data_IF_913135100754
#
_entry.id   IF_913135100754
#
_cell.length_a   1.000
_cell.length_b   1.000
_cell.length_c   1.000
_cell.angle_alpha   90.00
_cell.angle_beta   90.00
_cell.angle_gamma   90.00
#
_symmetry.space_group_name_H-M   'P 1'
#
loop_
_entity.id
_entity.type
_entity.pdbx_description
1 polymer ?
#
# COMPACT_ATOMS: atom_id res chain seq x y z
N UNK A 1 -13.73 -47.35 -26.83
CA UNK A 1 -15.14 -47.56 -27.08
C UNK A 1 -16.06 -47.26 -26.28
N UNK A 2 -17.24 -46.97 -26.83
CA UNK A 2 -18.28 -46.10 -26.05
C UNK A 2 -17.74 -44.76 -25.50
N UNK A 3 -19.00 -43.77 -25.48
CA UNK A 3 -19.91 -43.39 -26.30
C UNK A 3 -21.01 -42.47 -26.09
N UNK A 4 -21.18 -41.16 -26.64
CA UNK A 4 -22.62 -40.69 -26.86
C UNK A 4 -23.30 -40.02 -25.24
N UNK A 5 -23.42 -38.58 -24.97
CA UNK A 5 -23.71 -37.29 -26.37
C UNK A 5 -23.21 -35.86 -25.53
N UNK A 6 -24.33 -35.16 -26.35
CA UNK A 6 -24.26 -33.36 -26.49
C UNK A 6 -26.08 -33.37 -25.94
N UNK A 7 -25.32 -32.09 -25.38
CA UNK A 7 -26.86 -30.87 -24.83
C UNK A 7 -26.63 -29.81 -25.72
N UNK A 8 -27.41 -29.55 -26.78
CA UNK A 8 -27.13 -28.34 -27.73
C UNK A 8 -28.86 -27.64 -26.78
N UNK A 9 -28.79 -26.10 -26.38
CA UNK A 9 -30.05 -25.22 -26.63
C UNK A 9 -29.76 -24.19 -27.41
N UNK A 10 -30.75 -23.79 -28.44
CA UNK A 10 -31.12 -23.43 -28.74
C UNK A 10 -31.42 -21.08 -28.92
N UNK A 11 -31.07 -20.38 -29.71
CA UNK A 11 -31.70 -19.33 -30.03
C UNK A 11 -32.80 -18.39 -28.84
N UNK A 12 -32.01 -17.21 -29.18
CA UNK A 12 -33.30 -16.01 -29.35
C UNK A 12 -32.18 -14.62 -29.79
N UNK A 13 -33.06 -14.10 -30.67
CA UNK A 13 -33.39 -12.87 -31.57
C UNK A 13 -33.56 -11.73 -31.04
N UNK A 14 -33.00 -10.88 -31.03
CA UNK A 14 -33.53 -9.25 -31.27
C UNK A 14 -34.40 -8.57 -31.46
N UNK A 15 -35.12 -7.45 -30.34
CA UNK A 15 -34.69 -5.90 -31.63
C UNK A 15 -34.49 -5.10 -30.69
N UNK A 16 -33.73 -4.28 -31.52
CA UNK A 16 -33.29 -2.96 -31.73
C UNK A 16 -35.03 -1.88 -31.65
N UNK A 17 -34.83 -1.21 -30.79
CA UNK A 17 -36.01 0.27 -30.98
C UNK A 17 -35.35 1.30 -31.46
N UNK A 18 -35.47 1.79 -32.30
CA UNK A 18 -35.55 2.92 -32.76
C UNK A 18 -36.62 4.04 -31.89
N UNK A 19 -36.30 4.88 -31.21
CA UNK A 19 -36.78 6.87 -31.05
C UNK A 19 -36.51 7.32 -31.25
N UNK A 20 -37.44 8.03 -31.93
CA UNK A 20 -37.33 9.18 -33.32
C UNK A 20 -38.73 10.30 -32.47
N UNK A 21 -38.04 11.34 -32.01
CA UNK A 21 -38.94 12.25 -32.16
C UNK A 21 -38.84 13.81 -32.38
N UNK A 22 -38.88 14.53 -33.19
CA UNK A 22 -38.98 15.82 -33.41
C UNK A 22 -40.07 16.50 -33.05
N UNK A 23 -40.28 18.01 -33.25
CA UNK A 23 -40.76 19.37 -33.31
C UNK A 23 -41.32 20.25 -32.40
N UNK A 24 -40.51 21.13 -32.29
CA UNK A 24 -41.34 22.53 -32.33
C UNK A 24 -40.86 23.45 -30.82
N UNK A 25 -40.45 23.86 -30.89
CA UNK A 25 -40.62 25.86 -30.35
C UNK A 25 -41.62 26.55 -29.79
N UNK A 26 -40.75 27.07 -28.86
CA UNK A 26 -40.46 28.32 -28.10
C UNK A 26 -39.73 28.39 -27.13
N UNK A 27 -39.15 30.16 -27.40
CA UNK A 27 -37.81 30.63 -26.84
C UNK A 27 -38.49 31.18 -25.41
N UNK A 28 -37.69 30.76 -24.54
CA UNK A 28 -37.87 31.37 -22.72
C UNK A 28 -36.08 31.92 -22.50
N UNK A 29 -35.98 33.10 -22.67
CA UNK A 29 -34.92 33.62 -22.21
C UNK A 29 -35.07 34.09 -20.45
N UNK A 30 -34.09 33.16 -20.13
CA UNK A 30 -33.86 33.83 -18.56
C UNK A 30 -32.28 33.53 -18.32
N UNK A 31 -31.71 34.45 -17.66
CA UNK A 31 -30.15 34.84 -17.89
C UNK A 31 -29.39 33.77 -16.57
N UNK A 32 -28.37 32.89 -17.66
CA UNK A 32 -27.33 32.04 -16.89
C UNK A 32 -26.74 33.16 -16.00
N UNK A 33 -26.61 33.35 -15.31
CA UNK A 33 -25.71 34.19 -14.16
C UNK A 33 -24.63 32.69 -14.08
N UNK A 34 -23.40 33.57 -14.20
CA UNK A 34 -21.94 32.73 -13.84
C UNK A 34 -22.11 32.37 -12.76
N UNK A 35 -22.63 30.74 -12.21
CA UNK A 35 -22.15 30.19 -11.19
C UNK A 35 -20.44 30.04 -11.20
N UNK A 36 -20.01 31.06 -10.53
CA UNK A 36 -18.86 31.47 -10.02
C UNK A 36 -18.19 30.58 -8.88
N UNK A 37 -17.93 29.35 -9.60
CA UNK A 37 -17.04 28.13 -8.57
C UNK A 37 -16.20 29.11 -8.01
N UNK A 38 -16.54 29.39 -6.29
CA UNK A 38 -16.35 30.39 -5.45
C UNK A 38 -14.65 28.98 -4.74
N UNK A 39 -13.60 29.13 -5.49
CA UNK A 39 -12.50 28.42 -5.03
C UNK A 39 -11.89 28.68 -3.48
N UNK A 40 -12.21 29.27 -2.62
CA UNK A 40 -11.85 30.10 -1.82
C UNK A 40 -12.29 29.60 -0.39
N UNK A 41 -12.38 28.07 -0.42
CA UNK A 41 -12.25 27.31 0.52
C UNK A 41 -11.09 26.40 0.58
N UNK A 42 -10.19 26.83 0.59
CA UNK A 42 -9.06 26.05 0.94
C UNK A 42 -8.76 26.09 2.23
N UNK A 43 -9.23 25.18 3.06
CA UNK A 43 -9.26 24.89 4.54
C UNK A 43 -7.33 24.86 4.47
N UNK A 44 -7.03 25.65 5.54
CA UNK A 44 -5.83 25.65 5.84
C UNK A 44 -4.54 24.49 5.72
N UNK A 45 -3.74 24.33 4.88
CA UNK A 45 -2.88 23.58 4.59
C UNK A 45 -2.61 22.80 6.05
N UNK A 46 -3.57 21.61 6.08
CA UNK A 46 -3.16 20.67 7.42
C UNK A 46 -2.32 19.94 7.12
N UNK A 47 -0.68 19.94 7.61
CA UNK A 47 -0.08 19.30 7.32
C UNK A 47 -0.59 17.80 7.27
N UNK A 48 0.01 17.33 5.72
CA UNK A 48 -0.49 16.35 5.37
C UNK A 48 -0.21 15.13 6.75
N UNK A 49 -1.45 14.52 7.15
CA UNK A 49 -0.71 13.65 8.02
C UNK A 49 -0.48 12.34 7.72
N UNK A 50 0.81 11.96 8.17
CA UNK A 50 1.49 10.60 7.45
C UNK A 50 0.38 9.71 8.12
N UNK A 51 -1.39 9.76 8.39
CA UNK A 51 -2.29 9.53 8.75
C UNK A 51 -2.26 7.39 9.40
N UNK A 52 -2.40 7.26 10.25
CA UNK A 52 -2.63 5.96 9.95
C UNK A 52 -2.56 4.78 9.13
N UNK A 53 -1.08 4.36 8.86
CA UNK A 53 -0.76 3.26 8.26
C UNK A 53 -1.73 1.99 8.74
N UNK A 54 -2.00 1.39 7.63
CA UNK A 54 -3.05 0.57 7.46
C UNK A 54 -4.59 0.72 6.41
N UNK A 55 -5.11 -0.45 7.15
CA UNK A 55 -6.61 -0.66 5.74
C UNK A 55 -7.69 0.91 6.35
N UNK A 56 -7.43 1.32 7.86
CA UNK A 56 -8.35 2.06 8.70
C UNK A 56 -7.97 3.32 8.15
N UNK A 57 -6.53 3.72 8.26
CA UNK A 57 -6.46 5.20 7.44
C UNK A 57 -6.57 5.48 6.47
N UNK A 58 -6.68 4.27 4.99
CA UNK A 58 -7.38 4.94 3.81
C UNK A 58 -8.71 4.51 3.78
N UNK A 59 -9.59 4.14 4.94
CA UNK A 59 -11.03 4.68 4.86
C UNK A 59 -11.38 5.93 5.24
N UNK A 60 -10.69 6.21 6.61
CA UNK A 60 -10.68 7.73 7.21
C UNK A 60 -10.08 9.00 6.07
N UNK A 61 -9.38 8.13 5.34
CA UNK A 61 -8.41 9.08 4.42
C UNK A 61 -9.92 9.73 3.54
N UNK A 62 -10.33 8.49 2.62
CA UNK A 62 -11.14 8.80 1.78
C UNK A 62 -13.26 9.00 2.52
N UNK A 63 -12.98 9.33 3.75
CA UNK A 63 -14.60 9.27 4.47
C UNK A 63 -14.30 10.99 4.40
N UNK A 64 -13.31 11.86 4.47
CA UNK A 64 -12.68 13.49 4.14
C UNK A 64 -13.14 14.03 2.69
N UNK A 65 -13.26 12.96 2.20
CA UNK A 65 -13.97 13.35 0.34
C UNK A 65 -14.86 13.72 0.61
N UNK A 66 -16.24 12.82 1.00
CA UNK A 66 -17.40 13.21 1.44
C UNK A 66 -18.09 13.97 2.08
N UNK A 67 -19.14 14.59 1.61
CA UNK A 67 -19.85 15.37 2.22
C UNK A 67 -20.28 15.22 3.68
N UNK A 68 -20.09 15.69 4.65
CA UNK A 68 -20.10 14.96 5.99
C UNK A 68 -20.82 15.66 6.54
N UNK A 69 -22.02 15.47 7.63
CA UNK A 69 -22.51 16.45 8.56
C UNK A 69 -21.64 16.78 9.45
N UNK A 70 -22.18 17.95 10.77
CA UNK A 70 -20.66 18.62 11.70
C UNK A 70 -20.63 17.64 13.05
N UNK A 71 -22.00 16.59 13.32
CA UNK A 71 -21.44 16.11 14.04
C UNK A 71 -20.60 14.67 13.69
N UNK A 72 -20.65 13.84 12.33
CA UNK A 72 -19.95 13.11 11.85
C UNK A 72 -18.82 13.40 11.92
N UNK A 73 -18.09 14.80 11.42
CA UNK A 73 -16.87 15.04 11.22
C UNK A 73 -16.12 15.28 13.26
N UNK A 74 -16.87 15.41 13.99
CA UNK A 74 -16.82 15.66 15.15
C UNK A 74 -16.46 14.20 15.86
N UNK A 75 -17.48 13.30 15.47
CA UNK A 75 -17.01 11.43 15.68
C UNK A 75 -15.65 10.96 14.66
N UNK A 76 -15.44 11.90 13.55
CA UNK A 76 -14.28 11.12 12.88
C UNK A 76 -13.53 11.77 13.76
N UNK A 77 -12.92 13.11 14.07
CA UNK A 77 -11.99 13.86 14.55
C UNK A 77 -11.89 12.62 15.86
N UNK A 78 -12.51 12.32 16.62
CA UNK A 78 -12.18 11.72 18.09
C UNK A 78 -11.81 10.33 17.67
N UNK A 79 -12.45 9.86 16.61
CA UNK A 79 -11.69 8.59 16.31
C UNK A 79 -10.35 8.42 15.89
N UNK A 80 -9.97 9.18 14.67
CA UNK A 80 -8.71 9.48 14.53
C UNK A 80 -7.99 10.28 15.63
N UNK A 81 -7.92 10.94 16.69
CA UNK A 81 -7.36 11.43 17.72
C UNK A 81 -7.08 10.27 18.73
N UNK A 82 -7.77 8.74 18.98
CA UNK A 82 -7.57 8.13 19.74
C UNK A 82 -6.71 7.03 19.06
N UNK A 83 -6.66 7.17 17.78
CA UNK A 83 -5.87 5.89 16.94
C UNK A 83 -4.18 6.78 17.02
N UNK A 84 -4.23 7.99 16.95
CA UNK A 84 -3.50 8.52 17.10
C UNK A 84 -2.68 8.40 18.51
N UNK A 85 -3.08 8.74 19.10
CA UNK A 85 -2.40 8.85 20.67
C UNK A 85 -2.03 7.67 21.70
N UNK A 86 -2.10 6.51 20.52
CA UNK A 86 -2.01 5.18 21.00
C UNK A 86 -1.08 4.49 20.02
N UNK A 87 -0.30 5.02 19.04
CA UNK A 87 0.11 4.70 17.52
C UNK A 87 1.69 4.43 18.05
N UNK A 88 2.26 3.69 18.81
CA UNK A 88 3.15 3.20 18.99
C UNK A 88 3.64 1.92 18.43
N UNK A 89 2.76 1.55 17.95
CA UNK A 89 2.44 0.09 17.16
C UNK A 89 3.54 -0.98 17.97
N UNK A 90 3.81 -2.29 17.27
CA UNK A 90 4.52 -2.94 17.24
C UNK A 90 6.41 -2.79 16.95
N UNK A 91 6.64 -1.15 17.09
CA UNK A 91 7.89 -0.41 16.72
C UNK A 91 8.71 -0.74 17.56
N UNK A 92 8.52 -0.69 19.34
CA UNK A 92 9.23 -0.38 20.12
C UNK A 92 9.92 -1.92 20.13
N UNK A 93 9.21 -3.22 20.13
CA UNK A 93 9.45 -4.27 20.07
C UNK A 93 10.40 -4.99 18.62
N UNK A 94 9.72 -4.61 17.64
CA UNK A 94 10.31 -4.63 16.16
C UNK A 94 12.08 -4.53 16.77
N UNK A 95 12.13 -3.21 17.34
CA UNK A 95 13.61 -2.42 17.27
C UNK A 95 14.46 -3.50 18.64
N UNK A 96 13.94 -3.85 19.97
CA UNK A 96 14.53 -4.69 20.35
C UNK A 96 14.47 -6.43 19.54
N UNK A 97 14.23 -6.36 19.04
CA UNK A 97 14.14 -7.73 18.18
C UNK A 97 15.47 -7.30 17.40
N UNK A 98 15.27 -6.63 17.10
CA UNK A 98 16.42 -5.96 15.85
C UNK A 98 18.03 -6.15 16.42
N UNK A 99 17.88 -5.68 17.51
CA UNK A 99 19.04 -5.07 18.72
C UNK A 99 19.26 -6.33 19.14
N UNK A 100 18.63 -7.56 19.08
CA UNK A 100 18.77 -8.63 20.17
C UNK A 100 19.54 -9.49 18.98
N UNK A 101 19.29 -9.38 17.71
CA UNK A 101 20.10 -10.34 16.92
C UNK A 101 21.26 -9.79 16.46
N UNK A 102 21.60 -8.44 16.04
CA UNK A 102 22.70 -7.66 16.16
C UNK A 102 23.75 -8.52 17.43
N UNK A 103 23.31 -7.80 18.58
CA UNK A 103 23.70 -8.41 19.71
C UNK A 103 24.44 -9.68 19.43
N UNK A 104 23.51 -10.58 19.15
CA UNK A 104 23.40 -11.88 18.71
C UNK A 104 24.81 -12.70 17.69
N UNK A 105 24.53 -11.71 16.37
CA UNK A 105 25.65 -11.81 15.17
C UNK A 105 26.93 -11.38 15.98
N UNK A 106 27.22 -10.64 16.98
CA UNK A 106 28.61 -9.73 17.49
C UNK A 106 29.25 -11.29 18.41
N UNK A 107 27.81 -11.75 18.67
CA UNK A 107 28.42 -12.52 20.24
C UNK A 107 28.92 -14.26 19.04
N UNK A 108 28.74 -14.04 18.21
CA UNK A 108 28.30 -15.62 17.17
C UNK A 108 27.54 -16.61 17.44
N UNK A 109 26.44 -16.03 18.34
CA UNK A 109 25.38 -17.20 19.31
C UNK A 109 23.64 -16.30 18.98
N UNK A 110 23.12 -16.84 18.75
CA UNK A 110 21.73 -16.16 18.89
C UNK A 110 21.16 -16.67 20.00
N UNK A 111 20.23 -15.69 20.99
CA UNK A 111 19.50 -15.64 21.91
C UNK A 111 18.26 -16.07 21.38
N UNK A 112 18.16 -17.74 21.01
CA UNK A 112 16.83 -17.80 20.51
C UNK A 112 15.24 -17.90 21.51
N UNK A 113 15.62 -17.72 22.80
CA UNK A 113 14.92 -18.21 23.79
C UNK A 113 14.50 -16.31 24.04
N UNK A 114 15.26 -15.26 23.34
CA UNK A 114 14.62 -13.64 23.70
C UNK A 114 14.14 -13.68 22.56
N UNK A 115 14.43 -13.87 21.21
CA UNK A 115 13.90 -13.62 20.29
C UNK A 115 12.61 -14.45 19.92
N UNK A 116 12.09 -15.62 20.45
CA UNK A 116 10.85 -16.31 20.80
C UNK A 116 10.26 -15.45 21.50
N UNK A 117 10.56 -14.86 22.66
CA UNK A 117 9.87 -13.62 23.46
C UNK A 117 9.53 -12.67 22.73
N UNK A 118 9.99 -11.83 22.47
CA UNK A 118 10.08 -10.44 21.90
C UNK A 118 9.11 -11.21 20.99
N UNK A 119 9.17 -11.79 19.81
CA UNK A 119 7.94 -12.01 19.01
C UNK A 119 6.37 -12.82 19.29
N UNK A 120 6.43 -12.82 20.53
CA UNK A 120 5.09 -13.10 21.95
C UNK A 120 4.67 -11.94 22.08
N UNK A 121 5.76 -10.94 21.90
CA UNK A 121 5.60 -9.20 22.50
C UNK A 121 5.09 -8.70 21.57
N UNK A 122 5.81 -8.87 20.23
CA UNK A 122 4.93 -8.16 19.01
C UNK A 122 3.20 -9.08 18.46
N UNK A 123 3.41 -9.70 18.88
CA UNK A 123 2.36 -10.80 18.54
C UNK A 123 1.27 -9.79 19.09
N UNK A 124 1.31 -9.68 20.27
CA UNK A 124 0.15 -9.12 21.70
C UNK A 124 0.36 -7.91 21.58
N UNK A 125 1.57 -6.71 20.76
CA UNK A 125 1.23 -5.26 20.12
C UNK A 125 0.21 -5.19 18.90
N UNK A 126 0.55 -6.60 18.13
CA UNK A 126 0.06 -6.48 16.93
C UNK A 126 -1.61 -6.59 16.71
N UNK A 127 -2.10 -7.34 17.97
CA UNK A 127 -3.61 -7.78 18.09
C UNK A 127 -4.12 -6.83 19.07
N UNK A 128 -3.19 -5.89 19.79
CA UNK A 128 -4.28 -5.00 20.58
C UNK A 128 -4.21 -3.88 19.38
N UNK A 129 -2.77 -3.68 18.56
CA UNK A 129 -3.71 -2.52 17.15
C UNK A 129 -4.85 -2.94 16.30
N UNK A 130 -5.03 -4.68 16.12
CA UNK A 130 -6.00 -4.98 15.45
C UNK A 130 -7.31 -4.86 16.27
N UNK A 131 -7.21 -4.91 17.29
CA UNK A 131 -8.57 -4.40 18.28
C UNK A 131 -9.05 -2.87 18.25
N UNK A 132 -7.73 -2.15 18.51
CA UNK A 132 -8.28 -0.79 18.14
C UNK A 132 -8.54 -0.62 16.62
N UNK A 133 -8.15 -1.03 15.65
CA UNK A 133 -8.65 -0.75 14.53
C UNK A 133 -10.30 -1.46 13.71
N UNK A 134 -10.31 -2.09 14.54
CA UNK A 134 -11.58 -2.84 14.59
C UNK A 134 -12.35 -1.88 15.03
N UNK A 135 -12.17 -1.08 16.29
CA UNK A 135 -12.91 -0.57 17.27
C UNK A 135 -13.54 0.74 16.64
N UNK A 136 -12.30 1.17 15.65
CA UNK A 136 -12.23 2.59 14.77
C UNK A 136 -13.54 2.28 13.85
N UNK A 137 -13.00 1.30 12.84
CA UNK A 137 -13.98 0.52 12.15
C UNK A 137 -15.35 0.59 12.50
N UNK A 138 -15.78 -0.01 13.16
CA UNK A 138 -17.13 0.14 13.58
C UNK A 138 -17.49 1.77 14.00
N UNK A 139 -16.75 2.32 14.92
CA UNK A 139 -17.11 3.20 14.97
C UNK A 139 -17.33 4.43 14.00
N UNK A 140 -16.39 4.25 12.75
CA UNK A 140 -16.51 4.76 11.75
C UNK A 140 -17.66 4.24 10.89
N UNK A 141 -18.06 3.19 11.01
CA UNK A 141 -19.39 2.40 10.39
C UNK A 141 -20.59 3.04 11.07
N UNK A 142 -20.56 3.57 12.71
CA UNK A 142 -21.73 3.93 12.97
C UNK A 142 -22.16 5.50 12.86
N UNK A 143 -20.78 6.16 12.65
CA UNK A 143 -21.30 7.55 12.67
C UNK A 143 -21.88 7.85 10.83
N UNK A 144 -21.43 6.91 9.92
CA UNK A 144 -21.82 7.04 8.48
C UNK A 144 -23.06 6.53 8.22
N UNK A 145 -24.04 7.44 7.32
CA UNK A 145 -25.35 6.85 6.62
C UNK A 145 -24.94 5.86 5.96
N UNK A 146 -26.16 4.72 5.67
CA UNK A 146 -26.25 4.00 4.95
C UNK A 146 -25.70 4.06 3.00
N UNK A 147 -26.30 4.60 2.55
CA UNK A 147 -25.52 5.93 1.16
C UNK A 147 -24.05 6.43 1.42
N UNK A 148 -23.95 6.98 2.44
CA UNK A 148 -22.43 7.31 2.49
C UNK A 148 -21.30 6.15 2.38
N UNK A 149 -21.69 4.56 3.25
CA UNK A 149 -20.82 3.77 3.45
C UNK A 149 -20.79 3.27 1.99
N UNK A 150 -21.99 3.40 1.13
CA UNK A 150 -21.57 2.11 0.13
C UNK A 150 -21.25 3.31 -0.90
N UNK A 151 -21.09 4.55 -0.91
CA UNK A 151 -20.20 5.46 -1.88
C UNK A 151 -18.72 5.61 -1.42
N UNK A 152 -18.42 5.25 -0.06
CA UNK A 152 -17.24 5.17 0.20
C UNK A 152 -16.61 4.16 -0.42
N UNK A 153 -17.28 2.96 -0.35
CA UNK A 153 -16.82 1.80 -0.46
C UNK A 153 -16.70 1.56 -1.90
N UNK A 154 -17.48 2.40 -3.21
CA UNK A 154 -17.11 2.17 -4.17
C UNK A 154 -16.27 3.26 -5.20
N UNK A 155 -16.01 4.21 -4.35
CA UNK A 155 -14.49 5.11 -4.09
C UNK A 155 -13.57 4.15 -4.03
N UNK A 156 -13.24 3.83 -2.71
CA UNK A 156 -11.98 2.32 -2.26
C UNK A 156 -11.89 1.66 -3.75
N UNK A 157 -12.76 0.66 -4.17
CA UNK A 157 -13.03 0.00 -4.98
C UNK A 157 -12.25 0.27 -6.19
N UNK A 158 -12.80 1.61 -7.05
CA UNK A 158 -12.21 2.67 -7.81
C UNK A 158 -10.65 2.91 -7.80
N UNK A 159 -10.51 3.43 -6.60
CA UNK A 159 -8.46 3.75 -6.29
C UNK A 159 -8.06 2.34 -5.96
N UNK A 160 -8.68 1.29 -5.53
CA UNK A 160 -7.91 -0.14 -5.65
C UNK A 160 -7.53 -0.81 -7.06
N UNK A 161 -8.48 -0.04 -7.77
CA UNK A 161 -7.93 -0.54 -9.36
C UNK A 161 -7.26 -0.12 -10.19
N UNK A 162 -7.26 1.18 -10.01
CA UNK A 162 -6.10 2.40 -10.16
C UNK A 162 -4.98 1.92 -10.02
N UNK A 163 -4.60 1.71 -7.94
CA UNK A 163 -3.38 1.47 -7.69
C UNK A 163 -3.27 -0.05 -9.09
N UNK A 164 -3.76 -0.58 -8.66
CA UNK A 164 -3.14 -2.49 -9.33
C UNK A 164 -3.16 -2.14 -11.01
N UNK A 165 -4.08 -1.38 -11.45
CA UNK A 165 -3.35 -1.03 -13.21
C UNK A 165 -2.18 -0.25 -13.11
N UNK A 166 -1.63 0.43 -12.15
CA UNK A 166 -0.64 1.61 -12.25
C UNK A 166 0.70 -0.08 -11.71
N UNK A 167 0.33 -1.21 -10.73
CA UNK A 167 1.26 -1.86 -10.72
C UNK A 167 1.38 -2.77 -12.05
N UNK A 168 0.18 -3.05 -12.50
CA UNK A 168 0.25 -4.04 -13.25
C UNK A 168 1.47 -3.69 -14.76
N UNK A 169 0.72 -2.31 -14.80
CA UNK A 169 2.18 -1.25 -15.86
C UNK A 169 3.70 -1.68 -15.63
N UNK A 170 4.03 -1.49 -14.05
CA UNK A 170 5.16 -1.47 -13.35
C UNK A 170 5.83 -2.47 -13.97
N UNK A 171 4.62 -4.03 -13.36
CA UNK A 171 5.26 -4.77 -13.81
C UNK A 171 5.66 -5.71 -15.08
N UNK A 172 4.68 -4.70 -16.10
CA UNK A 172 5.08 -5.70 -17.59
C UNK A 172 6.60 -5.37 -17.86
N UNK A 173 7.00 -4.29 -17.79
CA UNK A 173 8.15 -3.44 -17.54
C UNK A 173 9.33 -3.54 -17.34
N UNK A 174 9.39 -4.71 -16.19
CA UNK A 174 10.11 -5.07 -14.81
C UNK A 174 10.55 -6.80 -15.57
N UNK A 175 11.74 -6.87 -16.20
CA UNK A 175 11.98 -8.17 -15.80
C UNK A 175 12.07 -8.98 -14.41
N UNK A 176 11.30 -10.11 -14.98
CA UNK A 176 10.99 -10.78 -13.35
C UNK A 176 11.63 -11.59 -13.06
N UNK A 177 12.16 -11.82 -11.62
CA UNK A 177 13.31 -12.24 -11.18
C UNK A 177 13.43 -13.72 -11.12
N UNK A 178 14.36 -14.26 -11.47
CA UNK A 178 14.30 -15.65 -11.60
C UNK A 178 15.13 -15.84 -10.29
N UNK A 179 14.30 -17.20 -9.65
CA UNK A 179 14.91 -17.39 -7.99
C UNK A 179 16.42 -17.58 -8.41
N UNK A 180 17.14 -18.39 -9.35
CA UNK A 180 18.11 -18.71 -9.69
C UNK A 180 19.00 -17.35 -9.12
N UNK A 181 18.96 -16.47 -10.22
CA UNK A 181 19.51 -14.98 -10.07
C UNK A 181 19.54 -14.47 -8.72
N UNK A 182 18.48 -14.38 -8.17
CA UNK A 182 18.22 -13.75 -6.55
C UNK A 182 19.02 -14.42 -5.86
N UNK A 183 19.29 -16.02 -5.62
CA UNK A 183 20.37 -16.40 -4.68
C UNK A 183 21.81 -16.17 -5.25
N UNK A 184 22.31 -15.95 -6.06
CA UNK A 184 23.71 -15.64 -6.98
C UNK A 184 24.00 -14.37 -6.25
N UNK A 185 22.91 -13.14 -6.89
CA UNK A 185 22.99 -11.94 -6.16
C UNK A 185 23.03 -11.73 -4.70
N UNK A 186 22.51 -12.23 -4.10
CA UNK A 186 22.52 -12.68 -2.66
C UNK A 186 23.71 -12.94 -2.31
N UNK A 187 24.42 -14.27 -2.59
CA UNK A 187 25.65 -14.51 -2.33
C UNK A 187 26.82 -14.05 -2.53
N UNK A 188 26.85 -12.96 -3.72
CA UNK A 188 27.63 -12.11 -4.59
C UNK A 188 27.45 -10.61 -3.55
N UNK A 189 26.44 -10.21 -2.59
CA UNK A 189 26.39 -9.23 -2.12
C UNK A 189 26.78 -9.43 -0.79
N UNK A 190 26.69 -10.73 -0.29
CA UNK A 190 27.21 -11.18 1.02
C UNK A 190 28.78 -11.32 0.88
N UNK A 191 28.96 -12.06 -0.39
CA UNK A 191 30.53 -12.28 -0.48
C UNK A 191 31.35 -10.98 -0.28
N UNK A 192 30.56 -9.69 -1.19
CA UNK A 192 31.56 -8.20 -1.24
C UNK A 192 31.39 -7.45 0.28
N UNK A 193 30.09 -7.56 0.79
CA UNK A 193 29.62 -6.99 2.49
C UNK A 193 30.85 -7.65 3.33
N UNK A 194 30.97 -9.25 3.28
CA UNK A 194 31.57 -9.72 4.78
C UNK A 194 33.01 -10.06 4.35
N UNK A 195 33.34 -10.05 3.03
CA UNK A 195 34.95 -10.53 2.47
C UNK A 195 35.06 -11.98 3.03
N UNK A 196 34.08 -12.56 2.03
CA UNK A 196 34.08 -13.77 2.20
C UNK A 196 35.02 -15.08 1.37
N UNK A 197 35.26 -15.51 2.05
CA UNK A 197 36.65 -16.85 1.03
C UNK A 197 36.09 -17.87 0.53
N UNK A 198 36.74 -18.44 -0.44
CA UNK A 198 36.31 -19.31 -1.11
C UNK A 198 35.69 -20.46 -0.61
N UNK A 199 35.88 -20.94 0.55
CA UNK A 199 35.75 -21.81 1.15
C UNK A 199 34.49 -21.41 1.63
N UNK A 200 34.39 -20.28 2.42
CA UNK A 200 33.13 -20.19 3.20
C UNK A 200 31.78 -19.13 2.14
N UNK A 201 32.39 -19.34 1.06
CA UNK A 201 31.33 -18.52 -0.33
C UNK A 201 30.51 -20.36 -0.49
N UNK A 202 30.87 -21.33 -0.84
CA UNK A 202 30.56 -22.46 -1.17
C UNK A 202 29.64 -23.11 0.47
N UNK A 203 30.06 -22.91 1.30
CA UNK A 203 28.95 -23.15 2.43
C UNK A 203 28.11 -22.60 2.57
N UNK A 204 28.10 -21.37 2.39
CA UNK A 204 26.79 -20.36 2.93
C UNK A 204 25.93 -20.55 1.23
N UNK A 205 26.51 -20.73 -0.22
CA UNK A 205 25.81 -21.48 -1.44
C UNK A 205 25.21 -22.52 -0.99
N UNK A 206 25.69 -23.72 -0.44
CA UNK A 206 24.67 -24.66 -0.13
C UNK A 206 24.02 -24.85 0.77
N UNK A 207 23.97 -23.28 1.92
CA UNK A 207 22.80 -22.96 2.71
C UNK A 207 21.88 -22.48 2.11
N UNK A 208 21.86 -20.87 0.87
CA UNK A 208 21.25 -20.80 0.01
C UNK A 208 19.91 -21.96 -0.76
N UNK A 209 20.47 -22.53 -1.55
CA UNK A 209 20.14 -23.54 -2.43
C UNK A 209 18.78 -24.70 -1.14
N UNK A 210 19.32 -24.71 -0.46
CA UNK A 210 18.54 -25.43 0.49
C UNK A 210 17.41 -24.04 1.10
N UNK A 211 17.77 -23.18 1.31
CA UNK A 211 16.63 -22.08 2.07
C UNK A 211 15.47 -22.01 1.20
N UNK A 212 14.37 -22.50 1.07
CA UNK A 212 13.23 -22.58 0.57
C UNK A 212 12.30 -20.93 0.37
N UNK A 213 13.34 -19.85 1.32
CA UNK A 213 13.08 -18.37 1.22
C UNK A 213 12.48 -17.55 -0.06
N UNK A 214 11.06 -17.52 0.01
CA UNK A 214 10.71 -18.02 -1.66
C UNK A 214 10.93 -16.17 -2.61
N UNK A 215 11.00 -16.52 -3.76
CA UNK A 215 11.32 -15.49 -4.86
C UNK A 215 9.87 -15.08 -4.80
N UNK A 216 9.97 -13.90 -5.99
CA UNK A 216 9.13 -12.62 -6.05
C UNK A 216 7.38 -13.06 -6.11
N UNK A 217 7.22 -14.80 -6.55
CA UNK A 217 5.97 -14.99 -6.53
C UNK A 217 4.90 -14.90 -5.44
N UNK A 218 6.05 -14.93 -4.20
CA UNK A 218 5.24 -14.24 -2.90
C UNK A 218 4.58 -13.23 -2.76
N UNK A 219 5.25 -12.05 -3.43
CA UNK A 219 4.56 -10.81 -3.21
C UNK A 219 3.40 -10.52 -4.41
N UNK A 220 2.89 -11.32 -5.01
CA UNK A 220 1.77 -11.34 -5.88
C UNK A 220 0.73 -12.14 -5.13
N UNK A 221 1.22 -12.74 -4.65
CA UNK A 221 0.29 -14.05 -3.92
C UNK A 221 -0.35 -12.93 -2.69
N UNK A 222 0.80 -12.69 -2.01
CA UNK A 222 0.12 -11.66 -1.19
C UNK A 222 -0.55 -10.29 -1.11
N UNK A 223 -0.17 -9.69 -3.06
CA UNK A 223 -1.01 -8.60 -2.88
C UNK A 223 -2.06 -9.33 -3.66
N UNK A 224 -2.38 -10.20 -3.93
CA UNK A 224 -4.07 -11.11 -4.21
C UNK A 224 -4.28 -11.06 -2.84
N UNK A 225 -3.95 -11.71 -2.07
CA UNK A 225 -4.66 -12.07 -0.41
C UNK A 225 -4.98 -10.34 -0.11
N UNK A 226 -4.21 -9.60 0.19
CA UNK A 226 -4.86 -7.90 0.47
C UNK A 226 -6.14 -7.42 -0.53
N UNK A 227 -6.15 -7.86 -1.34
CA UNK A 227 -6.94 -7.57 -2.44
C UNK A 227 -8.23 -7.99 -1.96
N UNK A 228 -7.95 -9.55 -2.04
CA UNK A 228 -9.25 -10.03 -1.91
C UNK A 228 -9.85 -9.89 0.00
N UNK A 229 -8.58 -9.78 0.94
CA UNK A 229 -9.21 -9.07 2.41
C UNK A 229 -9.86 -7.62 2.07
N UNK A 230 -9.64 -6.88 1.41
CA UNK A 230 -10.02 -5.42 1.44
C UNK A 230 -11.73 -5.51 0.64
N UNK A 231 -11.74 -6.04 -0.38
CA UNK A 231 -13.02 -6.61 -1.58
C UNK A 231 -13.76 -7.28 0.18
N UNK A 232 -13.65 -8.25 0.51
CA UNK A 232 -14.16 -8.50 1.88
C UNK A 232 -14.73 -7.97 2.90
N UNK A 233 -13.92 -6.61 3.11
CA UNK A 233 -14.23 -6.04 4.09
C UNK A 233 -15.13 -4.65 4.10
N UNK A 234 -14.85 -3.86 2.47
CA UNK A 234 -15.58 -3.66 1.59
C UNK A 234 -16.97 -3.74 1.60
N UNK A 235 -17.28 -5.09 1.10
CA UNK A 235 -19.07 -5.72 0.97
C UNK A 235 -19.19 -6.07 2.39
N UNK A 236 -18.33 -6.37 3.71
CA UNK A 236 -19.18 -6.34 4.69
C UNK A 236 -19.48 -4.49 5.35
N UNK A 237 -18.55 -3.90 4.98
CA UNK A 237 -19.19 -2.49 5.47
C UNK A 237 -20.13 -1.87 4.73
N UNK A 238 -20.59 -2.17 3.15
CA UNK A 238 -21.58 -1.86 2.96
C UNK A 238 -23.04 -2.70 3.35
N UNK A 239 -23.15 -3.66 3.94
CA UNK A 239 -24.06 -4.60 4.91
C UNK A 239 -24.37 -3.88 6.03
N UNK A 240 -25.64 -4.26 6.26
CA UNK A 240 -26.52 -3.87 7.66
C UNK A 240 -25.94 -4.18 9.18
N UNK A 241 -24.78 -5.21 8.83
CA UNK A 241 -24.68 -5.45 10.30
C UNK A 241 -23.42 -5.54 10.57
N UNK A 242 -22.35 -4.82 9.77
CA UNK A 242 -21.11 -4.76 10.03
C UNK A 242 -20.37 -4.84 11.50
N UNK A 243 -19.67 -5.76 11.59
CA UNK A 243 -18.65 -6.01 13.20
C UNK A 243 -17.14 -6.40 12.17
N UNK A 244 -16.68 -5.37 12.23
CA UNK A 244 -15.19 -5.37 12.10
C UNK A 244 -14.03 -6.35 12.79
N UNK A 245 -14.76 -7.07 14.10
CA UNK A 245 -14.20 -7.79 15.23
C UNK A 245 -14.33 -9.76 14.10
N UNK A 246 -15.32 -9.59 13.42
CA UNK A 246 -15.61 -11.06 12.82
C UNK A 246 -15.13 -10.90 11.94
N UNK A 247 -14.26 -9.78 11.29
CA UNK A 247 -13.69 -9.82 10.19
C UNK A 247 -11.77 -10.76 10.36
N UNK A 248 -12.34 -12.01 9.92
CA UNK A 248 -11.09 -12.49 9.97
C UNK A 248 -9.82 -12.19 8.84
N UNK A 249 -9.15 -11.16 9.43
CA UNK A 249 -8.12 -10.81 8.74
C UNK A 249 -6.65 -11.68 9.17
N UNK A 250 -6.45 -12.71 8.05
CA UNK A 250 -5.44 -13.33 7.92
C UNK A 250 -3.93 -12.62 8.83
N UNK A 251 -3.69 -12.89 9.73
CA UNK A 251 -2.26 -12.54 10.45
C UNK A 251 -1.69 -12.27 9.84
N UNK A 252 -0.92 -10.61 8.85
CA UNK A 252 0.07 -10.83 8.52
C UNK A 252 1.14 -10.56 9.60
N UNK A 253 0.70 -10.75 10.92
CA UNK A 253 1.95 -11.40 11.79
C UNK A 253 1.84 -12.57 12.04
N UNK A 254 1.68 -13.28 11.79
CA UNK A 254 2.39 -14.87 10.96
C UNK A 254 3.19 -15.04 10.38
N UNK A 255 2.78 -14.21 9.22
CA UNK A 255 3.81 -14.26 7.82
C UNK A 255 5.03 -13.53 8.27
N UNK A 256 4.80 -12.28 9.02
CA UNK A 256 6.18 -11.60 9.25
C UNK A 256 6.69 -12.04 10.46
N UNK A 257 6.14 -13.14 11.63
CA UNK A 257 6.94 -14.27 12.33
C UNK A 257 7.66 -15.31 11.96
N UNK A 258 7.40 -15.59 10.84
CA UNK A 258 7.86 -16.81 9.99
C UNK A 258 9.28 -16.24 9.09
N UNK A 259 9.20 -15.24 9.13
CA UNK A 259 9.94 -14.44 7.68
C UNK A 259 10.98 -14.05 8.72
N UNK A 260 10.57 -13.94 10.02
CA UNK A 260 11.61 -13.57 11.44
C UNK A 260 12.70 -14.76 11.81
N UNK A 261 11.88 -16.03 12.10
CA UNK A 261 12.05 -17.22 12.07
C UNK A 261 13.07 -17.47 10.83
N UNK A 262 12.86 -17.81 9.64
CA UNK A 262 14.09 -18.12 8.58
C UNK A 262 15.06 -17.26 8.97
N UNK A 263 14.79 -15.79 8.83
CA UNK A 263 16.02 -15.10 9.34
C UNK A 263 17.08 -15.32 10.68
N UNK A 264 16.33 -15.75 11.58
CA UNK A 264 17.16 -16.48 12.73
C UNK A 264 17.68 -17.98 12.35
N UNK A 265 17.20 -18.48 11.89
CA UNK A 265 17.83 -19.35 11.32
C UNK A 265 18.48 -19.54 10.20
N UNK A 266 18.61 -18.47 9.35
CA UNK A 266 19.71 -18.78 8.17
C UNK A 266 20.61 -18.44 8.87
N UNK A 267 21.03 -16.90 10.09
CA UNK A 267 21.74 -16.59 10.49
C UNK A 267 22.60 -17.71 11.62
N UNK A 268 21.82 -18.28 12.17
CA UNK A 268 22.55 -19.45 13.13
C UNK A 268 23.18 -20.27 12.72
N UNK A 269 22.36 -20.70 10.98
CA UNK A 269 23.70 -21.67 10.38
C UNK A 269 24.85 -20.73 10.11
N UNK A 270 24.77 -19.64 9.49
CA UNK A 270 25.62 -18.64 8.86
C UNK A 270 27.34 -18.35 10.09
N UNK A 271 26.72 -17.88 10.93
CA UNK A 271 27.04 -17.74 12.29
C UNK A 271 28.57 -18.06 12.70
N UNK A 272 28.54 -19.61 12.80
CA UNK A 272 29.73 -20.99 12.80
C UNK A 272 30.56 -20.71 11.52
N UNK A 273 30.15 -20.12 10.39
CA UNK A 273 31.36 -20.01 9.12
C UNK A 273 31.97 -18.91 9.09
N UNK A 274 31.50 -17.87 9.59
CA UNK A 274 31.99 -16.68 9.51
C UNK A 274 33.53 -16.42 10.83
N UNK A 275 34.21 -15.78 10.41
CA UNK A 275 35.03 -14.99 11.54
C UNK A 275 34.87 -13.39 12.02
N UNK A 276 34.90 -13.38 13.46
CA UNK A 276 34.61 -12.41 14.47
C UNK A 276 35.00 -11.27 13.68
N UNK A 277 35.42 -11.05 12.96
CA UNK A 277 35.86 -10.12 12.35
C UNK A 277 34.66 -9.32 11.09
N UNK A 278 34.30 -10.79 10.66
CA UNK A 278 33.21 -10.45 9.56
C UNK A 278 31.83 -10.74 9.96
N UNK A 279 31.53 -11.53 11.72
CA UNK A 279 30.75 -10.75 12.30
C UNK A 279 30.19 -9.42 12.57
N UNK A 280 31.29 -9.13 12.78
CA UNK A 280 31.02 -7.49 13.50
C UNK A 280 31.08 -6.38 12.10
N UNK A 281 31.26 -6.91 11.20
CA UNK A 281 30.85 -6.44 9.79
C UNK A 281 29.01 -6.51 9.42
N UNK A 282 28.65 -7.92 9.39
CA UNK A 282 27.37 -8.27 9.39
C UNK A 282 26.82 -7.37 10.34
N UNK A 283 26.96 -7.28 11.60
CA UNK A 283 25.92 -6.74 12.67
C UNK A 283 25.81 -4.92 12.46
N UNK A 284 27.34 -4.55 11.78
CA UNK A 284 27.23 -3.30 11.19
C UNK A 284 26.32 -2.64 10.35
N UNK A 285 26.27 -3.90 8.86
CA UNK A 285 25.60 -3.55 8.11
C UNK A 285 23.79 -3.72 8.59
N UNK A 286 23.55 -4.33 9.28
CA UNK A 286 22.16 -5.16 10.27
C UNK A 286 21.56 -3.64 10.62
N UNK A 287 22.20 -2.76 11.02
CA UNK A 287 22.42 -1.53 12.01
C UNK A 287 22.13 -0.48 10.57
N UNK A 288 22.77 -0.38 9.48
CA UNK A 288 22.72 0.76 9.17
C UNK A 288 21.28 0.16 7.86
N UNK A 289 21.64 -1.10 7.58
CA UNK A 289 19.94 -1.69 6.63
C UNK A 289 18.53 -0.88 7.28
N UNK A 290 18.83 -0.80 9.00
CA UNK A 290 17.47 -0.33 9.56
C UNK A 290 17.20 1.11 9.77
N UNK A 291 18.38 2.05 9.51
CA UNK A 291 18.50 3.62 9.54
C UNK A 291 18.16 3.91 8.25
N UNK A 292 18.55 3.16 7.43
CA UNK A 292 17.88 3.67 5.52
C UNK A 292 16.33 3.28 5.12
N UNK A 293 15.70 2.34 6.12
CA UNK A 293 14.32 1.66 6.49
C UNK A 293 13.29 2.69 7.28
N UNK A 294 13.75 3.29 7.83
CA UNK A 294 13.55 3.82 8.87
C UNK A 294 11.52 4.33 8.76
N UNK A 295 10.80 4.74 9.21
CA UNK A 295 9.49 5.41 9.16
C UNK A 295 8.78 5.90 8.49
N UNK A 296 9.81 6.99 8.05
CA UNK A 296 9.54 8.37 6.87
C UNK A 296 10.69 8.22 6.15
N UNK A 297 9.98 7.17 5.08
CA UNK A 297 11.38 7.19 3.50
C UNK A 297 12.15 8.40 3.88
N UNK A 298 13.81 7.94 3.95
CA UNK A 298 14.67 8.70 4.52
C UNK A 298 14.50 9.59 2.29
N UNK A 299 16.07 10.65 2.44
CA UNK A 299 15.41 11.69 1.46
C UNK A 299 15.57 10.79 0.13
N UNK A 300 14.55 10.74 -0.60
CA UNK A 300 14.69 10.37 -2.69
C UNK A 300 16.61 10.98 -2.27
N UNK A 301 16.71 9.90 -3.35
CA UNK A 301 18.24 10.50 -3.70
C UNK A 301 18.06 11.72 -4.83
N UNK A 302 19.49 12.22 -4.63
CA UNK A 302 19.36 13.63 -5.30
C UNK A 302 18.29 13.73 -6.72
N UNK A 303 17.87 14.36 -6.95
CA UNK A 303 16.49 14.16 -8.20
C UNK A 303 17.52 13.71 -9.35
N UNK A 304 17.06 12.44 -9.77
CA UNK A 304 17.88 11.56 -10.95
C UNK A 304 17.40 12.97 -12.20
N UNK A 305 18.40 13.74 -12.82
CA UNK A 305 18.07 14.76 -14.01
C UNK A 305 17.31 14.28 -14.74
N UNK A 306 15.95 14.72 -14.82
CA UNK A 306 14.74 14.87 -15.40
C UNK A 306 16.05 15.20 -17.08
N UNK A 307 15.46 14.37 -18.08
CA UNK A 307 16.09 15.07 -19.44
C UNK A 307 15.91 16.20 -19.64
N UNK A 308 17.45 16.68 -20.47
CA UNK A 308 16.67 18.25 -20.67
C UNK A 308 15.85 18.81 -21.06
N UNK A 309 15.28 19.86 -20.67
CA UNK A 309 14.53 20.67 -21.28
C UNK A 309 13.26 20.58 -22.71
N UNK A 310 12.06 20.15 -22.25
CA UNK A 310 10.89 20.48 -23.49
C UNK A 310 10.57 21.65 -22.83
N UNK A 311 10.57 22.93 -24.33
CA UNK A 311 10.33 24.12 -23.82
C UNK A 311 9.40 24.41 -23.23
N UNK A 312 8.55 24.32 -22.63
CA UNK A 312 7.49 25.04 -21.81
C UNK A 312 6.94 25.71 -23.02
N UNK A 313 6.32 25.52 -24.06
CA UNK A 313 5.30 26.99 -25.26
C UNK A 313 4.51 27.63 -24.21
N UNK A 314 4.76 28.79 -23.70
CA UNK A 314 4.18 29.99 -23.21
C UNK A 314 2.83 30.36 -24.60
N UNK A 315 1.52 29.86 -23.53
CA UNK A 315 0.47 30.68 -24.29
C UNK A 315 -0.05 31.80 -23.96
N UNK A 316 0.59 32.81 -24.23
CA UNK A 316 1.40 33.95 -24.24
C UNK A 316 1.39 34.93 -25.44
N UNK A 317 0.72 35.11 -26.49
CA UNK A 317 0.79 36.26 -27.64
C UNK A 317 -0.42 35.63 -28.31
N UNK A 318 -1.73 36.37 -27.86
CA UNK A 318 -2.72 36.47 -28.55
C UNK A 318 -2.43 37.60 -29.70
N UNK A 319 -2.93 37.48 -31.02
CA UNK A 319 -2.05 38.58 -32.48
C UNK A 319 -3.16 40.08 -31.88
N UNK A 320 -2.58 41.00 -32.44
CA UNK A 320 -2.66 42.53 -32.50
C UNK A 320 -4.47 42.60 -32.87
N UNK A 321 -5.37 43.09 -32.26
CA UNK A 321 -6.65 43.95 -32.80
C UNK A 321 -6.77 44.51 -33.71
N UNK A 322 -7.03 44.23 -35.27
CA UNK A 322 -6.96 45.19 -36.18
C UNK A 322 -8.01 46.49 -35.82
N UNK A 323 -7.79 47.25 -36.33
CA UNK A 323 -8.46 48.54 -36.57
C UNK A 323 -9.70 48.52 -36.48
N UNK A 324 -10.69 49.27 -36.30
CA UNK A 324 -12.56 49.19 -36.41
C UNK A 324 -12.94 50.44 -36.94
N UNK A 325 -13.81 49.89 -37.79
CA UNK A 325 -14.57 50.91 -38.49
C UNK A 325 -15.41 52.11 -38.35
N UNK A 326 -15.23 52.91 -38.93
CA UNK A 326 -15.54 54.40 -38.90
C UNK A 326 -17.08 54.49 -38.94
N UNK A 327 -17.76 54.79 -37.86
CA UNK A 327 -19.03 55.10 -38.06
C UNK A 327 -19.55 56.29 -39.29
N UNK A 328 -20.64 56.42 -39.88
CA UNK A 328 -21.40 57.53 -40.67
C UNK A 328 -21.65 58.59 -39.88
N UNK A 329 -21.34 59.28 -40.21
CA UNK A 329 -21.10 60.87 -39.58
C UNK A 329 -23.00 61.11 -40.65
N UNK A 330 -24.51 61.40 -40.08
CA UNK A 330 -25.00 62.34 -40.75
C UNK A 330 -25.93 62.27 -42.38
#
# INVERSE_FOLDING_TARGET
>A
MNLIRPLCLIALTLPMACSKSGGDAAPVSSASAPVVRSSADRRPDRPRVRSAEGMVGMLLGETHELTLKDEQKAALDKIEQRLRSDDKGPLPEVKELQSTMVAGVKAGKLDMAKIAQIKADIDKAMQARRDKDAEALNGLYAALEPAQRKSLATALRTKQAEREARIAARKADAPKPDATEWKKHKLEQMTKDLDLDAAQQKKVEALLAKDSSQAPASLDEAQNEMKKRLDALLTAFEGDSFDAKKLEVPAMAGKMTEMMDQQAQFLSLVLPILKPEQREKMAANMDKQTVRRGPGGGPMGPPMGGPPGHPRMDPGNGPPSGPGPAGPAR
#
